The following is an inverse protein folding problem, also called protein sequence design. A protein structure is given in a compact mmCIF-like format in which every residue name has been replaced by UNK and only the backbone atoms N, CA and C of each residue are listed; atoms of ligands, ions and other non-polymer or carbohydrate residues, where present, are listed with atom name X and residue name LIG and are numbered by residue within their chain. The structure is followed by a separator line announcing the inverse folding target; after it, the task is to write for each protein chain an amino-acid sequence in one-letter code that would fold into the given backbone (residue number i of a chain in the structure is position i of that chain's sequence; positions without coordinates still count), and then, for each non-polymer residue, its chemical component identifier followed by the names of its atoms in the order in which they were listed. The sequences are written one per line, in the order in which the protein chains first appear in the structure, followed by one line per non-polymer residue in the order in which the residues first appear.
data_IF_869236957656
#
_entry.id   IF_869236957656
#
_cell.length_a   1.000
_cell.length_b   1.000
_cell.length_c   1.000
_cell.angle_alpha   90.00
_cell.angle_beta   90.00
_cell.angle_gamma   90.00
#
_symmetry.space_group_name_H-M   'P 1'
#
loop_
_entity.id
_entity.type
_entity.pdbx_description
1 polymer ?
#
# COMPACT_ATOMS: atom_id res chain seq x y z
N UNK A 1 -21.18 -25.28 -16.20
CA UNK A 1 -21.33 -25.15 -17.82
C UNK A 1 -20.47 -24.01 -18.27
N UNK A 2 -19.47 -23.92 -18.84
CA UNK A 2 -18.66 -22.52 -19.39
C UNK A 2 -19.54 -21.80 -20.08
N UNK A 3 -19.92 -20.56 -19.30
CA UNK A 3 -20.66 -19.29 -19.68
C UNK A 3 -19.09 -18.35 -19.90
N UNK A 4 -18.59 -18.25 -21.22
CA UNK A 4 -17.38 -17.73 -21.91
C UNK A 4 -18.33 -16.28 -21.94
N UNK A 5 -18.11 -15.44 -21.48
CA UNK A 5 -18.61 -14.10 -21.04
C UNK A 5 -17.79 -13.24 -22.28
N UNK A 6 -18.77 -13.30 -23.47
CA UNK A 6 -17.91 -12.64 -24.57
C UNK A 6 -18.68 -11.01 -24.79
N UNK A 7 -17.28 -10.43 -25.17
CA UNK A 7 -17.18 -9.63 -25.14
C UNK A 7 -17.11 -8.21 -26.41
N UNK A 8 -17.54 -7.20 -27.19
CA UNK A 8 -17.04 -6.73 -27.99
C UNK A 8 -16.76 -5.22 -27.50
N UNK A 9 -15.59 -4.56 -27.49
CA UNK A 9 -15.11 -3.73 -27.10
C UNK A 9 -13.90 -2.81 -28.56
N UNK A 10 -14.46 -1.39 -28.08
CA UNK A 10 -13.83 -0.62 -28.58
C UNK A 10 -12.25 -0.13 -28.21
N UNK A 11 -11.49 -0.77 -28.82
CA UNK A 11 -10.30 0.10 -28.33
C UNK A 11 -9.65 1.43 -29.10
N UNK A 12 -9.95 2.41 -28.02
CA UNK A 12 -9.41 3.76 -29.14
C UNK A 12 -8.55 3.24 -30.09
N UNK A 13 -8.44 4.07 -31.00
CA UNK A 13 -6.87 4.21 -31.94
C UNK A 13 -6.29 5.64 -31.48
N UNK A 14 -6.52 6.18 -30.14
CA UNK A 14 -5.77 7.36 -29.97
C UNK A 14 -4.22 6.53 -29.71
N UNK A 15 -3.33 6.79 -30.36
CA UNK A 15 -1.87 6.60 -30.08
C UNK A 15 -1.19 7.26 -28.95
N UNK A 16 -1.15 7.00 -27.70
CA UNK A 16 -0.95 7.36 -26.39
C UNK A 16 0.83 7.12 -26.52
N UNK A 17 0.92 8.08 -26.73
CA UNK A 17 2.70 9.15 -26.72
C UNK A 17 2.93 8.68 -25.16
N UNK A 18 3.51 7.31 -25.79
CA UNK A 18 4.52 6.90 -25.34
C UNK A 18 5.86 7.91 -25.25
N UNK A 19 5.75 8.71 -24.04
CA UNK A 19 6.85 9.97 -24.24
C UNK A 19 8.03 9.20 -23.09
N UNK A 20 9.01 8.50 -23.44
CA UNK A 20 9.97 8.25 -22.61
C UNK A 20 10.45 9.89 -21.91
N UNK A 21 10.21 9.48 -20.73
CA UNK A 21 10.91 10.70 -19.69
C UNK A 21 11.61 11.12 -20.19
N UNK A 22 11.92 12.41 -20.68
CA UNK A 22 13.50 13.09 -20.89
C UNK A 22 14.53 12.63 -20.01
N UNK A 23 15.95 12.23 -20.09
CA UNK A 23 16.74 12.08 -19.17
C UNK A 23 16.51 13.37 -18.00
N UNK A 24 16.82 13.25 -16.94
CA UNK A 24 17.38 14.41 -15.50
C UNK A 24 18.26 15.07 -16.05
N UNK A 25 17.78 15.87 -15.98
CA UNK A 25 18.90 17.39 -16.33
C UNK A 25 19.76 17.25 -15.24
N UNK A 26 20.91 18.32 -15.45
CA UNK A 26 21.72 18.67 -14.62
C UNK A 26 21.03 19.55 -12.92
N UNK A 27 20.30 20.19 -14.02
CA UNK A 27 19.50 21.56 -13.12
C UNK A 27 18.48 20.53 -12.63
N UNK A 28 17.82 19.62 -13.10
CA UNK A 28 16.62 18.98 -12.00
C UNK A 28 16.99 18.26 -10.82
N UNK A 29 18.59 17.59 -10.90
CA UNK A 29 18.30 17.27 -9.12
C UNK A 29 19.64 18.30 -8.37
N UNK A 30 19.93 19.52 -9.15
CA UNK A 30 20.29 20.73 -8.13
C UNK A 30 18.63 20.97 -7.57
N UNK A 31 17.89 21.18 -8.18
CA UNK A 31 16.72 21.76 -7.45
C UNK A 31 16.06 20.66 -6.57
N UNK A 32 16.11 19.70 -7.25
CA UNK A 32 15.45 18.44 -5.79
C UNK A 32 16.45 18.43 -4.70
N UNK A 33 17.81 18.56 -4.70
CA UNK A 33 18.53 18.38 -3.85
C UNK A 33 18.49 19.24 -3.25
N UNK A 34 18.14 20.71 -3.47
CA UNK A 34 18.14 21.99 -2.64
C UNK A 34 16.42 22.08 -1.95
N UNK A 35 15.67 21.44 -2.37
CA UNK A 35 14.23 20.91 -1.49
C UNK A 35 14.48 20.11 -0.31
N UNK A 36 15.28 19.11 -0.83
CA UNK A 36 15.70 18.14 0.52
C UNK A 36 16.43 18.74 1.55
N UNK A 37 17.79 19.66 1.28
CA UNK A 37 18.11 20.21 1.75
C UNK A 37 17.49 21.40 2.59
N UNK A 38 16.44 21.64 2.23
CA UNK A 38 15.72 23.16 2.76
C UNK A 38 14.55 21.85 4.17
N UNK A 39 14.44 20.48 3.39
CA UNK A 39 13.02 19.63 4.52
C UNK A 39 14.25 19.41 5.51
N UNK A 40 15.63 18.94 5.49
CA UNK A 40 15.92 17.82 6.43
C UNK A 40 17.86 18.71 7.49
N UNK A 41 17.35 20.07 6.73
CA UNK A 41 18.45 20.96 6.66
C UNK A 41 18.73 21.56 8.39
N UNK A 42 17.53 21.22 9.13
CA UNK A 42 17.61 21.75 10.59
C UNK A 42 18.49 21.09 11.65
N UNK A 43 19.23 20.04 10.58
CA UNK A 43 19.97 18.88 11.97
C UNK A 43 19.58 18.05 13.15
N UNK A 44 18.56 17.93 12.42
CA UNK A 44 17.73 16.88 13.38
C UNK A 44 17.52 15.31 12.72
N UNK A 45 17.54 14.48 13.74
CA UNK A 45 17.27 12.94 12.97
C UNK A 45 15.75 12.26 13.52
N UNK A 46 15.52 11.76 12.42
CA UNK A 46 14.38 10.92 12.80
C UNK A 46 14.49 9.78 12.93
N UNK A 47 13.86 8.89 14.13
CA UNK A 47 13.89 7.72 13.88
C UNK A 47 12.85 6.47 13.42
N UNK A 48 12.78 5.77 13.19
CA UNK A 48 11.53 4.59 13.07
C UNK A 48 11.87 3.62 13.68
N UNK A 49 11.06 2.93 14.11
CA UNK A 49 11.02 1.82 15.37
C UNK A 49 9.89 0.74 14.35
N UNK A 50 10.89 -0.48 15.53
CA UNK A 50 9.84 -1.75 15.14
C UNK A 50 10.06 -2.02 13.41
N UNK A 51 11.23 -1.67 12.88
CA UNK A 51 11.62 -1.96 11.34
C UNK A 51 11.80 -3.49 11.63
N UNK A 52 12.03 -3.87 10.33
CA UNK A 52 12.05 -5.49 9.63
C UNK A 52 11.45 -6.88 10.79
N UNK A 53 10.39 -6.94 10.83
CA UNK A 53 9.55 -8.26 11.61
C UNK A 53 10.35 -7.67 13.37
N UNK A 54 10.13 -6.15 13.74
CA UNK A 54 10.10 -5.82 15.14
C UNK A 54 11.45 -5.51 15.47
N UNK A 55 12.41 -5.75 14.83
CA UNK A 55 13.85 -5.91 15.74
C UNK A 55 14.67 -4.98 15.20
N UNK A 56 14.79 -3.73 15.15
CA UNK A 56 15.08 -2.27 14.35
C UNK A 56 14.80 -1.47 14.97
N UNK A 57 15.23 -0.08 15.09
CA UNK A 57 15.34 1.26 15.04
C UNK A 57 16.53 1.09 13.96
N UNK A 58 15.50 2.17 13.16
CA UNK A 58 16.86 3.00 12.41
C UNK A 58 17.17 4.56 12.26
N UNK A 59 17.70 5.02 12.56
CA UNK A 59 18.15 6.79 12.36
C UNK A 59 18.39 7.23 11.07
N UNK A 60 17.86 8.21 10.80
CA UNK A 60 18.44 9.12 9.03
C UNK A 60 18.53 10.64 10.20
N UNK A 61 19.94 10.38 10.39
CA UNK A 61 20.78 12.33 10.23
C UNK A 61 21.03 12.75 8.90
N UNK A 62 20.60 13.53 8.40
CA UNK A 62 20.98 14.32 7.41
C UNK A 62 22.14 14.61 7.61
N UNK A 63 22.76 14.87 6.38
CA UNK A 63 24.43 15.20 6.63
C UNK A 63 25.78 14.64 7.22
N UNK A 64 24.92 13.72 8.45
CA UNK A 64 25.76 13.01 9.12
C UNK A 64 26.20 11.93 8.61
N UNK A 65 24.90 10.94 8.62
CA UNK A 65 25.10 9.34 8.95
C UNK A 65 23.51 8.95 8.67
N UNK A 66 23.44 7.57 8.37
CA UNK A 66 22.22 6.29 8.91
C UNK A 66 22.62 5.16 9.54
N UNK A 67 22.00 4.97 10.45
CA UNK A 67 22.19 4.26 11.76
C UNK A 67 21.20 3.21 11.75
N UNK A 68 21.70 1.64 11.72
CA UNK A 68 20.62 0.98 12.86
C UNK A 68 21.38 0.17 14.27
N UNK A 69 19.93 0.26 15.01
CA UNK A 69 20.41 -0.15 16.10
C UNK A 69 19.02 -1.00 17.07
N UNK A 70 19.42 -1.93 17.92
CA UNK A 70 18.02 -2.27 18.88
C UNK A 70 17.68 -1.44 20.02
N UNK A 71 16.64 -1.13 20.09
CA UNK A 71 15.75 0.11 21.45
C UNK A 71 14.72 -0.85 21.57
N UNK A 72 14.45 -1.04 23.29
CA UNK A 72 13.22 -0.95 23.69
C UNK A 72 12.51 -0.06 23.57
N UNK A 73 10.74 -0.43 23.31
CA UNK A 73 9.80 0.21 23.25
C UNK A 73 9.67 1.60 23.91
N UNK A 74 9.68 1.51 25.93
CA UNK A 74 9.96 2.48 26.32
C UNK A 74 10.73 3.78 26.17
N UNK A 75 12.04 3.47 25.28
CA UNK A 75 13.43 4.49 25.22
C UNK A 75 12.87 5.36 23.81
N UNK A 76 12.10 4.14 22.82
CA UNK A 76 11.56 4.64 21.92
C UNK A 76 10.54 5.89 21.88
N UNK A 77 9.61 5.23 22.95
CA UNK A 77 7.94 6.54 22.86
C UNK A 77 8.13 7.50 24.09
N UNK A 78 9.54 7.32 24.77
CA UNK A 78 10.28 8.52 25.69
C UNK A 78 10.49 9.18 24.60
N UNK A 79 10.88 9.65 23.28
CA UNK A 79 12.03 9.91 22.47
C UNK A 79 13.55 10.09 23.10
N UNK A 80 14.01 9.31 23.75
CA UNK A 80 14.82 9.18 24.38
C UNK A 80 16.06 7.94 24.24
N UNK A 81 16.36 8.41 22.86
CA UNK A 81 16.58 6.87 21.68
C UNK A 81 18.13 6.41 22.20
N UNK A 82 17.93 5.30 22.76
CA UNK A 82 18.66 4.29 23.39
C UNK A 82 19.05 3.01 22.75
N UNK A 83 20.42 2.76 22.46
CA UNK A 83 21.31 0.92 21.98
C UNK A 83 19.86 0.28 23.20
N UNK A 84 19.71 -0.87 22.98
CA UNK A 84 19.59 -1.86 23.93
C UNK A 84 21.41 -2.56 24.08
N UNK A 85 20.94 -3.64 25.00
CA UNK A 85 22.38 -4.39 25.46
C UNK A 85 22.42 -5.46 24.40
N UNK A 86 23.44 -5.74 23.47
CA UNK A 86 25.22 -5.22 23.72
C UNK A 86 24.62 -3.88 22.81
N UNK A 87 24.66 -2.47 23.68
CA UNK A 87 25.01 -1.29 22.99
C UNK A 87 25.46 -1.15 21.88
N UNK A 88 25.57 -1.58 20.56
CA UNK A 88 25.94 -1.55 19.04
C UNK A 88 25.19 -0.76 18.52
N UNK A 89 25.73 -0.03 17.35
CA UNK A 89 24.66 1.20 16.68
C UNK A 89 25.72 0.57 15.54
N UNK A 90 24.72 0.10 14.69
CA UNK A 90 25.67 0.11 12.95
C UNK A 90 25.36 1.19 12.40
N UNK A 91 26.61 1.84 11.38
CA UNK A 91 26.51 2.52 10.39
C UNK A 91 26.46 2.20 9.09
N UNK A 92 25.04 2.57 8.54
CA UNK A 92 24.72 1.77 7.32
C UNK A 92 25.30 2.67 6.22
N UNK A 93 25.66 4.05 6.41
CA UNK A 93 25.59 4.72 5.40
C UNK A 93 26.51 6.40 6.23
N UNK A 94 27.69 6.92 5.55
CA UNK A 94 28.44 8.26 5.95
C UNK A 94 27.35 9.05 4.96
N UNK A 95 27.55 10.60 4.69
CA UNK A 95 27.68 11.59 4.34
C UNK A 95 28.78 11.80 4.07
N UNK A 96 29.31 12.42 2.68
CA UNK A 96 30.19 12.86 2.08
C UNK A 96 31.17 13.81 3.58
N UNK A 97 32.69 13.63 3.29
CA UNK A 97 33.72 14.65 4.12
C UNK A 97 33.04 14.79 5.56
N UNK A 98 32.25 13.55 6.18
CA UNK A 98 32.30 13.28 7.69
C UNK A 98 33.24 13.01 8.70
N UNK A 99 34.28 13.28 9.19
CA UNK A 99 35.00 12.72 9.68
C UNK A 99 35.05 11.23 10.56
N UNK A 100 35.81 10.20 10.47
CA UNK A 100 35.99 9.46 11.39
C UNK A 100 35.31 9.75 12.87
N UNK A 101 34.36 8.87 13.54
CA UNK A 101 33.74 8.88 14.76
C UNK A 101 34.87 8.53 15.21
N UNK A 102 35.02 8.80 16.98
CA UNK A 102 35.34 8.42 18.02
C UNK A 102 34.61 7.21 18.85
N UNK A 103 33.44 7.76 18.60
CA UNK A 103 32.25 7.18 19.44
C UNK A 103 30.96 7.78 17.95
N UNK A 104 29.95 6.32 17.87
CA UNK A 104 28.66 7.20 17.47
C UNK A 104 28.01 7.22 18.50
N UNK A 105 26.65 8.02 18.30
CA UNK A 105 26.25 8.66 18.82
C UNK A 105 24.57 8.57 18.03
N UNK A 106 23.71 8.11 18.56
CA UNK A 106 22.51 8.23 18.66
C UNK A 106 21.70 9.75 18.41
N UNK A 107 22.42 10.99 17.53
CA UNK A 107 22.17 12.05 17.42
C UNK A 107 22.86 12.39 15.98
N UNK A 108 22.62 13.71 15.67
CA UNK A 108 23.19 13.97 14.73
C UNK A 108 24.44 14.84 15.33
N UNK A 109 25.94 13.88 14.77
CA UNK A 109 26.78 14.94 15.37
C UNK A 109 27.88 15.58 14.37
N UNK A 110 27.40 16.41 13.06
CA UNK A 110 27.88 16.96 12.24
C UNK A 110 27.89 18.55 13.47
N UNK A 111 28.99 19.29 12.65
CA UNK A 111 29.36 20.62 13.69
C UNK A 111 28.96 21.95 12.50
N UNK A 112 29.07 21.72 11.51
CA UNK A 112 29.25 22.52 10.08
C UNK A 112 27.53 21.90 9.53
N UNK A 113 27.17 23.24 8.57
CA UNK A 113 26.28 22.33 7.29
C UNK A 113 27.08 21.39 6.39
N UNK A 114 26.24 20.58 6.03
CA UNK A 114 27.16 19.27 5.33
C UNK A 114 27.07 20.06 3.52
N UNK A 115 28.50 19.50 3.30
CA UNK A 115 28.29 20.39 1.49
C UNK A 115 28.25 19.22 0.70
N UNK A 116 27.05 18.88 -0.21
CA UNK A 116 26.33 18.18 -0.82
C UNK A 116 26.80 18.44 -2.37
N UNK A 117 27.31 17.56 -3.25
CA UNK A 117 27.80 17.71 -5.10
C UNK A 117 26.51 16.60 -5.04
N UNK A 118 25.70 17.64 -6.34
CA UNK A 118 24.40 17.30 -7.29
C UNK A 118 25.13 15.84 -7.75
N UNK A 119 26.42 15.79 -8.14
CA UNK A 119 26.81 14.88 -8.80
C UNK A 119 26.62 13.38 -7.85
N UNK A 120 26.95 13.04 -6.68
CA UNK A 120 26.84 12.42 -6.16
C UNK A 120 25.24 11.68 -6.13
N UNK A 121 24.12 12.55 -6.56
CA UNK A 121 22.98 12.04 -6.64
C UNK A 121 22.47 11.69 -7.94
N UNK A 122 21.81 10.56 -8.28
CA UNK A 122 20.87 9.92 -9.11
C UNK A 122 19.51 10.27 -9.58
N UNK A 123 19.09 10.54 -10.92
CA UNK A 123 17.24 10.40 -10.98
C UNK A 123 17.60 9.21 -11.20
N UNK A 124 16.31 7.96 -11.08
CA UNK A 124 15.90 7.09 -11.63
C UNK A 124 14.33 7.39 -11.62
N UNK A 125 13.56 6.64 -12.97
CA UNK A 125 12.26 6.55 -13.36
C UNK A 125 11.37 5.30 -12.17
N UNK A 126 10.43 5.68 -11.64
CA UNK A 126 9.81 4.59 -10.92
C UNK A 126 9.38 3.39 -11.40
N UNK A 127 9.36 3.37 -12.98
CA UNK A 127 8.85 2.34 -13.66
C UNK A 127 9.89 0.92 -13.68
N UNK A 128 11.12 1.16 -13.08
CA UNK A 128 12.32 0.14 -13.18
C UNK A 128 12.46 -0.14 -11.73
N UNK A 129 11.31 0.55 -10.56
CA UNK A 129 12.28 0.46 -9.10
C UNK A 129 10.64 -0.60 -8.39
N UNK A 130 11.02 -0.88 -7.07
CA UNK A 130 9.80 -1.44 -6.52
C UNK A 130 8.60 -1.21 -6.18
N UNK A 131 8.67 0.72 -6.47
CA UNK A 131 7.56 1.27 -6.27
C UNK A 131 6.35 1.16 -7.74
N UNK A 132 5.72 0.50 -7.75
CA UNK A 132 4.26 0.70 -9.13
C UNK A 132 4.06 2.20 -9.25
N UNK A 133 4.98 2.92 -9.29
CA UNK A 133 4.69 4.71 -9.19
C UNK A 133 5.13 4.86 -10.54
N UNK A 134 4.41 6.10 -11.29
CA UNK A 134 4.90 6.25 -12.65
C UNK A 134 5.70 8.01 -12.38
N UNK A 135 6.50 8.42 -11.04
CA UNK A 135 7.14 8.54 -10.88
C UNK A 135 8.92 8.89 -10.92
N UNK A 136 9.54 10.33 -11.06
CA UNK A 136 11.03 10.09 -10.54
C UNK A 136 11.28 10.41 -8.88
N UNK A 137 12.62 9.86 -9.21
CA UNK A 137 13.33 9.95 -7.60
C UNK A 137 14.32 10.14 -7.77
N UNK A 138 14.64 10.65 -6.47
CA UNK A 138 16.41 11.19 -6.43
C UNK A 138 16.64 10.16 -5.50
N UNK A 139 18.36 9.67 -5.58
CA UNK A 139 18.56 8.53 -5.03
C UNK A 139 20.31 9.15 -4.76
N UNK A 140 20.33 8.89 -3.27
CA UNK A 140 21.97 9.19 -2.63
C UNK A 140 22.19 7.40 -2.45
N UNK A 141 23.22 7.51 -2.41
CA UNK A 141 24.09 6.43 -2.62
C UNK A 141 25.24 6.43 -1.21
N UNK A 142 24.93 5.76 -0.11
CA UNK A 142 26.32 5.45 1.10
C UNK A 142 27.00 5.05 1.36
N UNK A 143 28.10 4.66 1.88
CA UNK A 143 28.99 3.65 2.21
C UNK A 143 28.90 3.74 3.78
N UNK A 144 29.02 2.67 4.35
CA UNK A 144 29.34 3.06 6.05
C UNK A 144 30.21 2.13 6.66
N UNK A 145 30.14 1.11 7.93
CA UNK A 145 31.42 0.43 8.37
C UNK A 145 31.62 -0.86 7.67
N UNK A 146 31.89 -1.43 7.89
CA UNK A 146 32.62 -2.58 7.42
C UNK A 146 31.68 -3.86 7.76
N UNK A 147 31.11 -4.72 6.92
CA UNK A 147 30.40 -5.88 7.31
C UNK A 147 31.14 -7.04 7.83
N UNK A 148 30.96 -7.63 8.89
CA UNK A 148 31.88 -8.83 9.64
C UNK A 148 31.12 -9.87 8.58
N UNK A 149 30.20 -9.84 8.10
CA UNK A 149 29.48 -10.70 7.34
C UNK A 149 30.17 -11.30 6.06
N UNK A 150 30.21 -9.79 5.56
CA UNK A 150 30.90 -10.07 3.55
C UNK A 150 31.86 -9.37 3.41
N UNK A 151 32.99 -8.49 4.68
CA UNK A 151 33.90 -8.24 4.26
C UNK A 151 34.11 -6.52 3.66
N UNK A 152 32.96 -6.25 3.21
CA UNK A 152 32.85 -5.32 2.26
C UNK A 152 32.04 -3.94 3.19
N UNK A 153 32.40 -2.89 3.06
CA UNK A 153 31.27 -1.27 3.48
C UNK A 153 29.83 -2.03 3.21
N UNK A 154 29.32 -2.08 4.31
CA UNK A 154 27.77 -1.38 4.06
C UNK A 154 27.74 -0.54 3.29
N UNK A 155 26.39 -0.80 2.71
CA UNK A 155 25.86 0.41 1.74
C UNK A 155 24.15 0.49 1.23
N UNK A 156 24.03 2.00 1.63
CA UNK A 156 22.59 2.13 1.63
C UNK A 156 21.90 3.38 0.66
N UNK A 157 21.31 2.91 -0.44
CA UNK A 157 20.61 3.73 -1.13
C UNK A 157 19.68 4.16 -0.42
N UNK A 158 19.95 5.84 -0.04
CA UNK A 158 18.76 6.85 0.30
C UNK A 158 17.85 6.96 -1.30
N UNK A 159 16.36 6.88 -1.07
CA UNK A 159 15.93 7.31 -2.14
C UNK A 159 14.69 8.68 -1.64
N UNK A 160 14.62 9.89 -1.94
CA UNK A 160 13.84 11.12 -1.82
C UNK A 160 12.34 10.41 -2.90
N UNK A 161 11.58 10.20 -2.54
CA UNK A 161 10.26 10.10 -2.96
C UNK A 161 9.13 11.56 -2.50
N UNK A 162 8.54 12.42 -3.71
CA UNK A 162 7.25 13.16 -3.54
C UNK A 162 6.30 12.36 -2.13
N UNK A 163 5.77 12.89 -1.50
CA UNK A 163 4.95 12.33 -0.65
C UNK A 163 4.28 13.43 0.27
N UNK A 164 2.76 13.32 0.71
CA UNK A 164 2.14 14.11 1.20
C UNK A 164 2.36 14.52 2.78
N UNK A 165 3.66 13.61 3.17
CA UNK A 165 4.46 13.63 4.60
C UNK A 165 5.76 13.59 4.45
N UNK A 166 6.09 14.29 5.61
CA UNK A 166 7.84 14.49 5.77
C UNK A 166 8.12 12.87 6.71
N UNK A 167 8.93 11.66 6.60
CA UNK A 167 9.57 10.95 6.84
C UNK A 167 9.92 10.15 6.37
N UNK A 168 9.86 8.92 6.91
CA UNK A 168 10.43 7.29 6.65
C UNK A 168 9.21 6.44 6.08
N UNK A 169 9.51 6.08 4.94
CA UNK A 169 8.25 5.28 4.03
C UNK A 169 8.29 3.78 4.25
N UNK A 170 9.66 3.28 3.89
CA UNK A 170 10.24 2.33 3.63
C UNK A 170 11.58 2.11 4.20
N UNK A 171 11.64 1.10 4.67
CA UNK A 171 13.23 0.28 5.08
C UNK A 171 13.39 -0.93 4.52
N UNK A 172 14.67 -1.16 4.05
CA UNK A 172 14.77 -2.75 3.94
C UNK A 172 15.79 -3.14 3.73
N UNK A 173 16.59 -4.39 3.49
CA UNK A 173 17.82 -4.97 3.29
C UNK A 173 17.24 -5.75 2.36
N UNK A 174 18.04 -5.58 0.90
CA UNK A 174 17.56 -6.03 -0.30
C UNK A 174 18.33 -7.45 -0.30
N UNK A 175 20.27 -6.65 0.23
CA UNK A 175 20.98 -7.96 0.67
C UNK A 175 22.07 -7.94 1.36
N UNK A 176 22.48 -9.17 2.07
CA UNK A 176 23.39 -8.81 3.26
C UNK A 176 23.92 -7.71 3.12
N UNK A 177 24.49 -6.86 4.05
CA UNK A 177 24.34 -5.51 3.93
C UNK A 177 24.74 -4.69 3.20
N UNK A 178 23.48 -4.64 2.49
CA UNK A 178 22.92 -3.29 1.08
C UNK A 178 21.47 -2.89 1.58
N UNK A 179 21.10 -1.84 1.83
CA UNK A 179 19.79 -1.52 2.70
C UNK A 179 19.12 -0.13 1.21
N UNK A 180 18.13 -0.02 1.64
CA UNK A 180 17.01 0.62 0.91
C UNK A 180 16.19 1.64 1.74
N UNK A 181 16.20 2.89 1.91
CA UNK A 181 15.82 3.79 2.68
C UNK A 181 14.49 4.69 1.04
N UNK A 182 13.52 4.81 1.41
CA UNK A 182 12.88 5.66 0.90
C UNK A 182 12.24 6.73 2.35
N UNK A 183 12.14 8.17 1.61
CA UNK A 183 12.19 9.20 2.51
C UNK A 183 10.88 9.62 1.59
N UNK A 184 9.65 10.05 2.28
CA UNK A 184 8.91 11.09 1.86
C UNK A 184 9.38 12.54 2.38
N UNK A 185 9.33 13.52 1.08
CA UNK A 185 9.74 14.64 0.66
C UNK A 185 8.49 15.92 0.14
N UNK A 186 7.62 16.38 0.88
CA UNK A 186 6.50 17.07 0.01
C UNK A 186 6.73 18.07 -0.63
N UNK A 187 8.05 18.89 -0.17
CA UNK A 187 8.66 19.75 -1.28
C UNK A 187 8.81 19.24 -2.23
N UNK A 188 9.45 17.68 -3.05
CA UNK A 188 9.77 17.36 -4.42
C UNK A 188 8.50 17.66 -5.05
N UNK A 189 7.64 17.66 -4.24
CA UNK A 189 6.09 17.51 -5.08
C UNK A 189 5.41 19.09 -5.55
N UNK A 190 6.40 19.89 -5.44
CA UNK A 190 6.81 21.16 -5.90
C UNK A 190 7.30 21.23 -7.43
N UNK A 191 7.44 20.22 -8.15
CA UNK A 191 8.53 19.87 -9.07
C UNK A 191 7.55 18.90 -9.97
N UNK A 192 7.09 19.21 -10.90
CA UNK A 192 6.66 18.05 -12.06
C UNK A 192 7.05 16.94 -12.25
N UNK A 193 8.37 16.70 -12.80
CA UNK A 193 9.10 15.62 -12.96
C UNK A 193 9.48 14.32 -11.82
N UNK A 194 9.46 14.92 -10.16
CA UNK A 194 8.92 14.21 -9.07
C UNK A 194 7.84 13.72 -8.86
N UNK A 195 6.43 14.34 -9.48
CA UNK A 195 5.14 14.23 -8.99
C UNK A 195 4.68 12.68 -9.49
N UNK A 196 3.58 12.18 -8.87
CA UNK A 196 3.18 10.76 -9.45
C UNK A 196 2.05 11.25 -10.95
N UNK A 197 2.83 10.72 -12.23
CA UNK A 197 2.09 10.78 -13.02
C UNK A 197 1.31 10.55 -13.36
N UNK A 198 0.05 10.98 -13.73
CA UNK A 198 -1.26 10.75 -13.63
C UNK A 198 -1.40 9.54 -15.07
N UNK A 199 -1.77 8.58 -14.90
CA UNK A 199 -1.51 7.34 -15.66
C UNK A 199 -2.72 8.24 -16.67
N UNK A 200 -2.13 7.92 -18.01
CA UNK A 200 -3.02 8.55 -19.03
C UNK A 200 -4.00 6.81 -19.25
N UNK A 201 -4.83 6.90 -18.73
CA UNK A 201 -5.47 5.37 -18.55
C UNK A 201 -6.91 5.57 -19.72
N UNK A 202 -6.47 4.90 -20.81
CA UNK A 202 -7.28 4.95 -21.93
C UNK A 202 -8.33 3.91 -21.67
N UNK A 203 -9.65 4.66 -21.28
CA UNK A 203 -11.03 3.54 -21.23
C UNK A 203 -11.39 2.93 -22.24
N UNK A 204 -10.85 1.38 -22.28
CA UNK A 204 -11.56 0.79 -23.51
C UNK A 204 -13.09 0.03 -22.90
N UNK A 205 -13.99 0.68 -24.11
CA UNK A 205 -15.80 0.76 -23.69
C UNK A 205 -16.08 -0.71 -24.09
N UNK A 206 -16.18 -1.92 -23.43
CA UNK A 206 -16.82 -2.83 -24.13
C UNK A 206 -18.89 -3.23 -23.41
N UNK A 207 -18.69 -3.90 -24.70
CA UNK A 207 -20.69 -4.54 -24.55
C UNK A 207 -20.49 -5.65 -24.77
N UNK A 208 -21.31 -6.25 -23.46
CA UNK A 208 -21.54 -7.74 -23.45
C UNK A 208 -22.57 -8.29 -25.02
N UNK A 209 -21.97 -9.66 -25.65
CA UNK A 209 -22.46 -9.98 -26.70
C UNK A 209 -23.56 -10.68 -26.28
N UNK A 210 -25.09 -10.25 -27.29
CA UNK A 210 -26.43 -11.12 -26.98
C UNK A 210 -26.65 -12.57 -26.83
N UNK A 211 -26.48 -12.82 -25.26
CA UNK A 211 -26.79 -14.01 -24.24
C UNK A 211 -25.80 -14.11 -23.71
N UNK A 212 -24.47 -13.27 -23.43
CA UNK A 212 -23.41 -13.10 -22.16
C UNK A 212 -24.21 -12.50 -21.15
N UNK A 213 -23.70 -12.83 -19.78
CA UNK A 213 -23.86 -12.35 -18.60
C UNK A 213 -22.90 -11.02 -18.54
N UNK A 214 -23.61 -9.68 -18.15
CA UNK A 214 -23.05 -8.83 -17.84
C UNK A 214 -22.23 -8.67 -16.74
N UNK A 215 -20.65 -8.89 -16.69
CA UNK A 215 -19.91 -9.07 -15.25
C UNK A 215 -19.95 -7.37 -14.60
N UNK A 216 -19.94 -7.70 -13.27
CA UNK A 216 -20.11 -6.56 -12.30
C UNK A 216 -18.67 -5.35 -12.33
N UNK A 217 -19.37 -3.83 -12.78
CA UNK A 217 -17.90 -3.71 -12.38
C UNK A 217 -17.60 -3.15 -11.55
N UNK A 218 -16.84 -3.88 -10.83
CA UNK A 218 -16.68 -3.58 -9.52
C UNK A 218 -15.59 -1.95 -9.21
N UNK A 219 -15.39 -1.19 -9.99
CA UNK A 219 -14.83 0.30 -9.75
C UNK A 219 -15.91 0.71 -9.57
N UNK A 220 -17.24 0.79 -9.71
CA UNK A 220 -18.33 1.40 -9.25
C UNK A 220 -19.02 1.34 -7.71
N UNK A 221 -18.16 0.09 -7.06
CA UNK A 221 -18.46 0.17 -5.86
C UNK A 221 -17.04 0.73 -4.64
N UNK A 222 -17.36 1.39 -3.67
CA UNK A 222 -16.42 1.27 -2.73
C UNK A 222 -16.15 -0.12 -2.05
N UNK A 223 -14.94 -0.86 -2.23
CA UNK A 223 -14.88 -2.09 -1.26
C UNK A 223 -14.28 -1.77 -0.08
N UNK A 224 -14.78 -2.15 0.95
CA UNK A 224 -14.31 -2.16 2.54
C UNK A 224 -13.76 -4.19 2.57
N UNK A 225 -12.92 -4.07 2.97
CA UNK A 225 -12.10 -5.00 3.44
C UNK A 225 -12.87 -5.79 4.97
N UNK A 226 -13.86 -7.16 5.19
CA UNK A 226 -13.74 -7.75 6.28
C UNK A 226 -13.12 -8.44 6.50
N UNK A 227 -12.00 -9.38 5.30
CA UNK A 227 -11.22 -10.17 6.28
C UNK A 227 -11.04 -11.52 5.47
N UNK A 228 -9.96 -12.65 5.07
CA UNK A 228 -10.35 -13.61 5.12
C UNK A 228 -10.54 -13.45 3.69
N UNK A 229 -9.82 -12.46 2.73
CA UNK A 229 -9.83 -12.10 1.27
C UNK A 229 -11.48 -11.93 0.82
N UNK A 230 -12.38 -11.51 2.21
CA UNK A 230 -13.94 -11.06 1.71
C UNK A 230 -13.89 -9.38 1.76
N UNK A 231 -14.87 -8.74 1.00
CA UNK A 231 -14.88 -7.78 0.49
C UNK A 231 -16.26 -6.98 0.64
N UNK A 232 -16.73 -6.17 1.14
CA UNK A 232 -18.03 -5.63 1.33
C UNK A 232 -18.03 -4.24 0.26
N UNK A 233 -18.95 -4.78 -1.31
CA UNK A 233 -18.83 -3.31 -2.02
C UNK A 233 -20.36 -2.81 -1.51
N UNK A 234 -20.27 -0.97 -1.14
CA UNK A 234 -21.41 -0.42 -1.15
C UNK A 234 -21.82 0.62 -2.17
N UNK A 235 -22.70 0.71 -2.66
CA UNK A 235 -22.62 1.56 -3.53
C UNK A 235 -24.30 1.99 -3.11
N UNK A 236 -24.47 3.69 -2.90
CA UNK A 236 -26.23 4.42 -2.78
C UNK A 236 -26.53 4.43 -4.29
N UNK A 237 -27.51 3.68 -4.38
CA UNK A 237 -28.32 3.46 -3.84
C UNK A 237 -28.76 1.64 -3.90
N UNK A 238 -27.98 1.00 -4.51
CA UNK A 238 -28.50 -0.50 -4.66
C UNK A 238 -27.80 -1.11 -3.57
N UNK A 239 -28.42 -2.29 -2.86
CA UNK A 239 -27.58 -3.52 -2.01
C UNK A 239 -26.35 -3.50 -2.25
N UNK A 240 -25.48 -3.81 -0.96
CA UNK A 240 -24.44 -4.25 -0.89
C UNK A 240 -24.06 -5.70 -1.69
N UNK A 241 -22.99 -5.67 -2.42
CA UNK A 241 -22.25 -6.89 -2.70
C UNK A 241 -21.23 -7.10 -1.80
N UNK A 242 -20.75 -8.58 -1.64
CA UNK A 242 -19.96 -9.23 -1.73
C UNK A 242 -18.71 -9.64 -2.45
N UNK A 243 -17.57 -9.58 -2.21
CA UNK A 243 -16.33 -9.77 -3.39
C UNK A 243 -15.63 -10.65 -3.01
N UNK A 244 -15.03 -11.62 -3.41
CA UNK A 244 -13.92 -12.78 -2.68
C UNK A 244 -13.00 -12.71 -3.61
N UNK A 245 -11.70 -12.83 -3.55
CA UNK A 245 -10.26 -13.03 -4.05
C UNK A 245 -9.93 -14.61 -3.88
N UNK A 246 -10.85 -15.19 -3.20
CA UNK A 246 -10.89 -16.71 -3.58
C UNK A 246 -12.44 -17.38 -3.89
N UNK A 247 -11.87 -18.69 -4.21
CA UNK A 247 -12.81 -19.77 -4.41
C UNK A 247 -13.46 -20.08 -3.06
N UNK A 248 -14.63 -19.04 -2.69
CA UNK A 248 -14.98 -19.60 -1.12
C UNK A 248 -16.32 -20.76 -1.74
N UNK A 249 -16.00 -21.48 -0.72
CA UNK A 249 -17.29 -22.84 -0.10
C UNK A 249 -18.38 -21.95 0.42
N UNK A 250 -19.82 -22.52 0.87
CA UNK A 250 -20.31 -21.84 1.76
C UNK A 250 -19.87 -21.42 3.21
N UNK A 251 -19.27 -22.64 3.47
CA UNK A 251 -19.17 -22.75 5.25
C UNK A 251 -17.61 -21.53 5.12
N UNK A 252 -16.94 -21.00 4.32
CA UNK A 252 -15.82 -20.29 4.32
C UNK A 252 -16.19 -18.71 4.35
N UNK A 253 -17.07 -18.61 3.42
CA UNK A 253 -18.12 -17.47 3.24
C UNK A 253 -18.75 -17.11 4.76
N UNK A 254 -19.38 -18.01 5.36
CA UNK A 254 -20.39 -18.00 6.79
C UNK A 254 -19.15 -17.78 7.95
N UNK A 255 -18.05 -18.49 8.23
CA UNK A 255 -16.94 -17.66 9.12
C UNK A 255 -16.72 -16.39 8.84
N UNK A 256 -16.10 -16.21 7.59
CA UNK A 256 -15.45 -14.96 7.02
C UNK A 256 -16.77 -13.47 7.41
N UNK A 257 -18.04 -13.98 7.27
CA UNK A 257 -19.07 -13.25 7.45
C UNK A 257 -19.74 -12.95 8.95
N UNK A 258 -19.39 -14.59 9.39
CA UNK A 258 -19.72 -14.55 10.90
C UNK A 258 -18.58 -13.57 11.69
N UNK A 259 -17.17 -13.44 11.52
CA UNK A 259 -16.02 -12.70 12.15
C UNK A 259 -16.25 -11.55 11.86
N UNK A 260 -16.91 -11.22 10.64
CA UNK A 260 -16.89 -9.35 10.23
C UNK A 260 -18.31 -8.73 10.58
N UNK A 261 -19.28 -9.58 11.53
CA UNK A 261 -20.29 -8.78 11.63
C UNK A 261 -20.77 -7.18 11.86
N UNK A 262 -20.10 -6.82 13.07
CA UNK A 262 -19.57 -5.77 13.34
C UNK A 262 -19.52 -4.67 12.50
N UNK A 263 -18.81 -5.25 11.23
CA UNK A 263 -18.56 -4.64 10.03
C UNK A 263 -19.42 -4.36 8.91
N UNK A 264 -20.55 -5.41 9.28
CA UNK A 264 -21.53 -4.96 8.21
C UNK A 264 -22.82 -3.88 8.55
N UNK A 265 -22.74 -3.44 7.63
CA UNK A 265 -23.91 -2.11 7.65
C UNK A 265 -25.31 -2.89 7.97
N UNK A 266 -25.91 -2.13 8.75
CA UNK A 266 -27.36 -1.84 9.53
C UNK A 266 -28.04 -1.08 9.01
N UNK A 267 -29.36 -1.09 8.71
CA UNK A 267 -30.37 -0.19 8.73
C UNK A 267 -30.36 0.68 9.66
N UNK A 268 -30.20 0.65 10.71
CA UNK A 268 -30.80 1.22 12.09
C UNK A 268 -29.78 1.54 12.94
N UNK A 269 -28.66 0.48 13.15
CA UNK A 269 -27.29 0.71 14.12
C UNK A 269 -25.98 1.14 13.33
N UNK A 270 -25.97 1.76 12.65
CA UNK A 270 -24.53 1.39 11.70
C UNK A 270 -23.97 0.04 11.29
N UNK A 271 -23.88 -0.77 11.88
CA UNK A 271 -23.32 -2.23 11.88
C UNK A 271 -24.74 -3.15 12.76
N UNK A 272 -24.28 -4.25 12.06
CA UNK A 272 -25.28 -5.50 12.76
C UNK A 272 -24.75 -6.07 14.23
N UNK A 273 -25.16 -5.99 15.10
CA UNK A 273 -25.02 -6.79 15.98
C UNK A 273 -25.68 -8.21 16.75
N UNK A 274 -25.22 -8.89 17.54
CA UNK A 274 -25.13 -10.17 17.85
C UNK A 274 -26.75 -10.07 18.33
N UNK A 275 -27.36 -9.17 18.84
CA UNK A 275 -28.40 -8.99 19.52
C UNK A 275 -29.75 -8.80 18.69
N UNK A 276 -28.56 -8.39 17.01
CA UNK A 276 -29.94 -7.99 16.30
C UNK A 276 -30.86 -9.75 15.20
N UNK A 277 -32.01 -9.75 15.43
CA UNK A 277 -32.80 -10.82 14.24
C UNK A 277 -32.88 -10.01 13.38
N UNK A 278 -31.96 -10.77 11.91
CA UNK A 278 -32.07 -9.89 10.32
C UNK A 278 -31.87 -11.47 9.93
N UNK A 279 -32.29 -10.47 8.50
CA UNK A 279 -32.39 -11.55 7.35
C UNK A 279 -31.67 -10.67 6.36
N UNK A 280 -30.13 -11.35 5.83
CA UNK A 280 -29.38 -10.09 4.96
C UNK A 280 -29.48 -11.54 3.71
N UNK A 281 -29.70 -10.72 2.37
CA UNK A 281 -29.81 -10.89 1.28
C UNK A 281 -28.54 -10.21 0.70
N UNK A 282 -26.82 -10.70 0.02
CA UNK A 282 -25.88 -10.79 -0.45
C UNK A 282 -25.27 -11.11 -1.93
N UNK A 283 -25.21 -10.50 -2.77
CA UNK A 283 -24.87 -11.21 -3.98
C UNK A 283 -23.39 -11.39 -3.73
N UNK A 284 -22.59 -12.05 -3.85
CA UNK A 284 -21.48 -13.23 -4.22
C UNK A 284 -20.63 -12.98 -5.45
N UNK A 285 -19.79 -12.08 -5.92
CA UNK A 285 -19.24 -12.04 -6.78
C UNK A 285 -17.34 -12.42 -6.75
N UNK A 286 -16.58 -12.71 -8.02
CA UNK A 286 -15.68 -13.03 -7.51
C UNK A 286 -14.70 -11.53 -8.09
N UNK A 287 -13.30 -11.30 -7.77
CA UNK A 287 -12.31 -10.07 -7.96
C UNK A 287 -12.64 -9.72 -9.75
N UNK A 288 -13.14 -10.77 -10.55
CA UNK A 288 -13.08 -10.05 -12.34
C UNK A 288 -14.63 -10.16 -12.19
N UNK A 289 -15.37 -9.60 -11.26
CA UNK A 289 -17.18 -9.18 -11.35
C UNK A 289 -18.05 -10.35 -11.91
N UNK A 290 -17.48 -11.70 -11.31
CA UNK A 290 -18.10 -12.51 -11.60
C UNK A 290 -18.87 -13.16 -11.08
N UNK A 291 -20.56 -13.09 -10.83
CA UNK A 291 -21.63 -13.42 -9.98
C UNK A 291 -21.33 -15.06 -9.74
N UNK A 292 -20.84 -15.37 -8.73
CA UNK A 292 -20.77 -16.41 -7.68
C UNK A 292 -21.55 -17.28 -7.12
N UNK A 293 -23.33 -16.59 -6.47
CA UNK A 293 -24.34 -16.94 -6.06
C UNK A 293 -24.90 -15.60 -5.33
N UNK A 294 -26.38 -15.93 -5.00
CA UNK A 294 -27.31 -15.00 -3.83
C UNK A 294 -27.15 -16.06 -2.61
N UNK A 295 -27.13 -15.53 -1.52
CA UNK A 295 -26.77 -15.73 -0.21
C UNK A 295 -27.65 -15.44 0.60
N UNK A 296 -28.37 -16.06 1.14
CA UNK A 296 -29.23 -15.30 2.14
C UNK A 296 -28.66 -15.73 3.72
N UNK A 297 -28.02 -14.98 4.60
CA UNK A 297 -28.07 -15.24 5.84
C UNK A 297 -29.06 -14.68 7.06
N UNK A 298 -28.80 -15.33 7.84
CA UNK A 298 -30.26 -15.11 9.17
C UNK A 298 -29.45 -15.30 10.40
N UNK A 299 -30.44 -14.59 11.18
CA UNK A 299 -29.68 -14.77 12.56
C UNK A 299 -31.58 -14.87 13.38
N UNK A 300 -31.87 -14.68 14.65
CA UNK A 300 -32.48 -14.84 15.29
C UNK A 300 -31.56 -14.17 16.72
N UNK A 301 -32.05 -13.29 16.96
CA UNK A 301 -31.07 -12.23 17.87
C UNK A 301 -32.04 -12.81 19.46
N UNK A 302 -33.02 -13.66 19.63
CA UNK A 302 -33.55 -13.81 20.61
C UNK A 302 -32.55 -15.19 21.51
N UNK A 303 -31.85 -15.96 20.41
CA UNK A 303 -30.97 -16.70 20.79
C UNK A 303 -29.55 -16.38 21.45
N UNK A 304 -29.04 -16.96 22.59
CA UNK A 304 -28.18 -16.54 22.55
C UNK A 304 -26.75 -17.48 22.70
N UNK A 305 -27.18 -18.11 21.85
CA UNK A 305 -25.69 -19.16 20.63
C UNK A 305 -25.63 -17.68 19.55
N UNK A 306 -23.85 -17.40 19.69
CA UNK A 306 -23.86 -17.32 18.45
C UNK A 306 -23.84 -17.89 17.20
N UNK A 307 -24.85 -17.76 16.89
CA UNK A 307 -24.91 -18.77 15.78
C UNK A 307 -25.46 -17.82 13.94
N UNK A 308 -25.57 -17.94 12.79
CA UNK A 308 -26.31 -17.49 12.20
C UNK A 308 -26.33 -18.37 10.62
N UNK A 309 -27.30 -18.93 10.15
CA UNK A 309 -27.74 -19.91 9.42
C UNK A 309 -27.58 -19.33 7.90
N UNK A 310 -27.00 -20.17 7.00
CA UNK A 310 -26.21 -19.08 5.68
C UNK A 310 -26.88 -20.15 4.85
N UNK A 311 -27.41 -19.58 3.30
CA UNK A 311 -28.00 -20.51 2.48
C UNK A 311 -27.75 -19.54 1.13
N UNK A 312 -26.98 -20.57 0.52
CA UNK A 312 -26.84 -20.30 -0.94
C UNK A 312 -28.14 -20.30 -1.78
N UNK A 313 -28.69 -19.57 -2.40
CA UNK A 313 -29.76 -19.82 -3.35
C UNK A 313 -29.76 -20.20 -4.39
N UNK A 314 -30.08 -21.34 -4.72
CA UNK A 314 -30.03 -21.62 -5.88
C UNK A 314 -31.71 -21.32 -7.12
N UNK A 315 -31.21 -20.91 -8.17
CA UNK A 315 -32.64 -20.20 -8.73
C UNK A 315 -33.40 -21.51 -9.73
N UNK A 316 -34.47 -21.85 -8.95
CA UNK A 316 -34.95 -22.79 -10.33
C UNK A 316 -35.84 -21.87 -11.61
N UNK A 317 -35.88 -22.25 -12.12
CA UNK A 317 -36.37 -21.60 -13.48
C UNK A 317 -37.89 -21.75 -13.85
N UNK A 318 -38.11 -20.55 -13.19
CA UNK A 318 -39.79 -20.57 -13.35
C UNK A 318 -39.83 -19.76 -14.67
N UNK A 319 -40.61 -20.69 -15.81
CA UNK A 319 -41.37 -19.92 -16.78
C UNK A 319 -42.52 -19.45 -16.84
N UNK A 320 -42.80 -18.27 -16.23
CA UNK A 320 -44.53 -17.67 -15.76
C UNK A 320 -45.02 -17.43 -17.40
N UNK A 321 -45.54 -17.99 -17.79
CA UNK A 321 -46.32 -17.83 -18.86
C UNK A 321 -47.58 -17.30 -18.91
N UNK A 322 -47.62 -16.09 -19.70
CA UNK A 322 -48.90 -14.95 -19.23
C UNK A 322 -50.09 -15.65 -19.60
N UNK A 323 -50.17 -16.70 -20.57
CA UNK A 323 -51.47 -17.27 -21.07
C UNK A 323 -52.43 -18.33 -19.57
N UNK A 324 -51.15 -18.69 -18.55
CA UNK A 324 -51.60 -19.33 -17.24
C UNK A 324 -52.38 -18.50 -16.41
N UNK A 325 -52.09 -17.08 -16.48
CA UNK A 325 -52.65 -16.07 -16.00
C UNK A 325 -54.13 -15.55 -16.36
N UNK A 326 -54.24 -15.60 -17.57
CA UNK A 326 -55.61 -14.86 -17.95
C UNK A 326 -56.41 -16.09 -18.45
N UNK A 327 -56.49 -17.11 -17.34
CA UNK A 327 -58.02 -17.99 -17.27
C UNK A 327 -58.60 -18.32 -15.60
#
# INVERSE_FOLDING_TARGET
MNSDSSYICHVPTTETNITVPAPATPHLKEKGLSLVQETFGDGNCFFAFNIQAGYWTVGYCFGDKVIQFHEEDEDFFSGNHKPQIPDHVYVLGKFPNVPPYKKVMIKNQMKQKVVLDSNDYSIFDGEFSYFEDNQKYLKHTLAGEICDLTLKPRTIDIVYKCDENVGLLEFQEIKTCQYQMVIGVPRLCEIEDFRKAEEDVVDVNCKAIEGSFEKLDLNKYQLQPLGGGLYIGQKSPYPNIAVSINELNITSFGESFFSSLEKIPSPDSMSLKWTDSFIYWINLYDMFGNHQGLFRIERDGSLSNHQIGIEKVEGDKVQANFEYFMR
#
